data_IF_829290558746
#
_entry.id   IF_829290558746
#
_cell.length_a   1.000
_cell.length_b   1.000
_cell.length_c   1.000
_cell.angle_alpha   90.00
_cell.angle_beta   90.00
_cell.angle_gamma   90.00
#
_symmetry.space_group_name_H-M   'P 1'
#
loop_
_entity.id
_entity.type
_entity.pdbx_description
1 polymer ?
#
# COMPACT_ATOMS: atom_id res chain seq x y z
N UNK A 1 -31.26 32.99 -18.94
CA UNK A 1 -32.12 31.54 -18.63
C UNK A 1 -31.08 30.44 -18.08
N UNK A 2 -31.53 29.76 -16.88
CA UNK A 2 -31.00 28.41 -15.83
C UNK A 2 -31.56 27.48 -16.73
N UNK A 3 -30.92 26.19 -17.00
CA UNK A 3 -31.36 25.21 -16.92
C UNK A 3 -31.04 23.94 -16.52
N UNK A 4 -32.09 23.96 -15.18
CA UNK A 4 -31.58 23.22 -13.56
C UNK A 4 -32.61 21.84 -14.94
N UNK A 5 -31.29 21.24 -15.10
CA UNK A 5 -31.95 19.95 -15.26
C UNK A 5 -32.42 19.27 -14.01
N UNK A 6 -33.44 18.53 -13.94
CA UNK A 6 -34.54 18.16 -12.85
C UNK A 6 -33.98 16.61 -12.48
N UNK A 7 -32.98 16.21 -11.63
CA UNK A 7 -33.18 15.33 -11.66
C UNK A 7 -33.81 14.01 -11.08
N UNK A 8 -34.58 13.28 -12.05
CA UNK A 8 -35.35 12.45 -12.19
C UNK A 8 -35.35 11.31 -10.51
N UNK A 9 -36.30 11.27 -9.85
CA UNK A 9 -36.65 10.15 -9.01
C UNK A 9 -36.50 8.76 -9.49
N UNK A 10 -35.04 8.02 -9.10
CA UNK A 10 -34.82 6.72 -9.70
C UNK A 10 -35.49 5.64 -9.13
N UNK A 11 -36.38 6.02 -7.75
CA UNK A 11 -36.71 5.05 -6.55
C UNK A 11 -37.89 4.24 -7.96
N UNK A 12 -37.97 2.95 -7.64
CA UNK A 12 -39.23 2.24 -8.12
C UNK A 12 -38.90 1.70 -9.71
N UNK A 13 -38.28 2.15 -10.54
CA UNK A 13 -37.79 1.59 -12.03
C UNK A 13 -37.54 0.29 -12.24
N UNK A 14 -38.42 -0.16 -12.95
CA UNK A 14 -37.96 -1.21 -13.06
C UNK A 14 -36.59 -1.70 -14.09
N UNK A 15 -35.60 -2.58 -14.55
CA UNK A 15 -34.65 -2.85 -14.91
C UNK A 15 -33.98 -2.17 -16.25
N UNK A 16 -35.41 -2.43 -17.11
CA UNK A 16 -35.72 -1.67 -18.61
C UNK A 16 -35.69 -0.19 -18.61
N UNK A 17 -36.57 0.59 -17.62
CA UNK A 17 -37.00 1.86 -17.57
C UNK A 17 -35.51 2.58 -17.10
N UNK A 18 -34.74 1.56 -16.19
CA UNK A 18 -33.55 2.42 -15.50
C UNK A 18 -32.69 2.34 -16.56
N UNK A 19 -32.04 1.58 -17.64
CA UNK A 19 -31.48 1.68 -19.01
C UNK A 19 -32.07 2.53 -19.94
N UNK A 20 -32.96 2.87 -20.14
CA UNK A 20 -33.98 3.83 -21.13
C UNK A 20 -33.34 5.19 -20.54
N UNK A 21 -33.60 5.13 -18.93
CA UNK A 21 -33.28 6.63 -18.07
C UNK A 21 -31.86 6.72 -18.40
N UNK A 22 -30.94 5.70 -18.19
CA UNK A 22 -29.60 6.36 -18.35
C UNK A 22 -29.45 6.42 -19.62
N UNK A 23 -30.18 5.99 -20.95
CA UNK A 23 -29.84 6.14 -22.66
C UNK A 23 -30.33 7.52 -22.46
N UNK A 24 -31.40 8.43 -21.84
CA UNK A 24 -31.41 9.75 -22.04
C UNK A 24 -30.89 10.64 -21.33
N UNK A 25 -29.98 10.02 -19.63
CA UNK A 25 -29.08 10.76 -19.38
C UNK A 25 -27.64 10.71 -20.07
N UNK A 26 -27.13 10.40 -20.81
CA UNK A 26 -26.26 10.42 -21.53
C UNK A 26 -25.27 9.29 -21.38
N UNK A 27 -26.07 8.39 -21.72
CA UNK A 27 -25.40 6.50 -22.00
C UNK A 27 -24.94 6.70 -23.64
N UNK A 28 -23.68 6.07 -23.93
CA UNK A 28 -23.70 5.93 -24.66
C UNK A 28 -23.90 4.22 -25.39
N UNK A 29 -25.03 4.23 -26.49
CA UNK A 29 -25.84 2.86 -26.95
C UNK A 29 -24.26 2.61 -27.78
N UNK A 30 -23.40 3.20 -27.79
CA UNK A 30 -22.15 2.78 -29.21
C UNK A 30 -21.26 2.51 -27.44
N UNK A 31 -20.46 0.74 -27.59
CA UNK A 31 -19.34 0.28 -26.42
C UNK A 31 -18.31 0.75 -27.53
N UNK A 32 -18.36 0.80 -28.27
CA UNK A 32 -16.78 1.02 -28.82
C UNK A 32 -15.96 2.24 -28.47
N UNK A 33 -16.62 3.41 -28.04
CA UNK A 33 -16.39 4.51 -27.27
C UNK A 33 -15.37 3.42 -25.77
N UNK A 34 -15.95 2.64 -25.63
CA UNK A 34 -15.18 2.06 -24.04
C UNK A 34 -13.92 1.41 -23.98
N UNK A 35 -13.03 1.59 -23.65
CA UNK A 35 -12.06 0.96 -23.27
C UNK A 35 -11.98 -0.39 -22.79
N UNK A 36 -11.84 -1.35 -23.66
CA UNK A 36 -11.60 -2.20 -22.48
C UNK A 36 -10.25 -2.70 -21.72
N UNK A 37 -9.90 -1.79 -21.55
CA UNK A 37 -8.47 -2.21 -20.45
C UNK A 37 -8.85 -1.64 -18.85
N UNK A 38 -7.96 -2.80 -17.90
CA UNK A 38 -8.80 -2.88 -16.84
C UNK A 38 -8.09 -1.39 -16.27
N UNK A 39 -8.87 -0.61 -15.55
CA UNK A 39 -8.55 0.44 -14.88
C UNK A 39 -8.08 0.34 -13.39
N UNK A 40 -7.22 0.97 -13.44
CA UNK A 40 -6.14 0.73 -12.18
C UNK A 40 -6.24 1.95 -11.49
N UNK A 41 -6.20 1.52 -9.86
CA UNK A 41 -6.02 2.88 -8.69
C UNK A 41 -4.49 3.12 -9.19
N UNK A 42 -4.60 4.69 -9.19
CA UNK A 42 -3.36 5.65 -9.27
C UNK A 42 -2.71 5.53 -8.29
N UNK A 43 -1.26 5.41 -8.32
CA UNK A 43 -0.25 5.15 -7.51
C UNK A 43 0.31 6.61 -6.95
N UNK A 44 0.55 6.36 -5.85
CA UNK A 44 1.21 7.43 -5.26
C UNK A 44 2.38 8.08 -5.48
N UNK A 45 2.25 8.87 -6.40
CA UNK A 45 3.27 9.63 -7.29
C UNK A 45 4.48 10.00 -6.35
N UNK A 46 4.35 10.65 -4.98
CA UNK A 46 5.76 10.52 -4.33
C UNK A 46 6.22 9.34 -3.42
N UNK A 47 5.62 8.36 -3.69
CA UNK A 47 5.83 7.14 -2.49
C UNK A 47 6.07 5.84 -3.02
N UNK A 48 5.29 5.97 -3.92
CA UNK A 48 4.86 4.39 -4.66
C UNK A 48 5.79 4.33 -6.26
N UNK A 49 5.23 5.44 -7.06
CA UNK A 49 5.63 5.54 -8.61
C UNK A 49 7.15 5.55 -8.64
N UNK A 50 7.86 5.92 -8.01
CA UNK A 50 9.76 5.61 -8.15
C UNK A 50 9.55 4.42 -8.44
N UNK A 51 9.34 3.30 -7.02
CA UNK A 51 9.80 1.86 -7.34
C UNK A 51 9.30 0.90 -8.43
N UNK A 52 8.16 1.47 -8.57
CA UNK A 52 7.70 1.01 -10.33
C UNK A 52 8.39 1.37 -11.32
N UNK A 53 8.31 3.16 -11.60
CA UNK A 53 9.18 2.98 -12.71
C UNK A 53 10.59 2.13 -12.84
N UNK A 54 11.20 2.63 -11.28
CA UNK A 54 12.87 1.83 -11.41
C UNK A 54 12.68 0.74 -12.35
N UNK A 55 11.64 -0.14 -11.50
CA UNK A 55 11.40 -1.93 -11.97
C UNK A 55 10.83 -1.88 -13.30
N UNK A 56 10.20 -1.02 -14.20
CA UNK A 56 10.11 -1.04 -15.52
C UNK A 56 11.59 -0.18 -16.00
N UNK A 57 12.35 0.29 -15.95
CA UNK A 57 13.48 0.73 -16.49
C UNK A 57 14.18 -0.74 -16.67
N UNK A 58 13.98 -1.39 -15.15
CA UNK A 58 15.07 -2.66 -15.32
C UNK A 58 14.45 -3.66 -16.14
N UNK A 59 13.13 -3.50 -16.67
CA UNK A 59 12.64 -5.22 -17.13
C UNK A 59 12.83 -4.38 -18.96
N UNK A 60 12.87 -2.68 -19.43
CA UNK A 60 13.16 -2.06 -20.65
C UNK A 60 14.94 -2.49 -20.96
N UNK A 61 15.53 -2.52 -19.87
CA UNK A 61 17.21 -2.76 -19.95
C UNK A 61 16.93 -4.51 -20.17
N UNK A 62 16.34 -5.29 -19.48
CA UNK A 62 16.09 -7.08 -19.59
C UNK A 62 15.52 -7.15 -20.70
N UNK A 63 14.48 -6.52 -21.77
CA UNK A 63 14.59 -6.63 -23.08
C UNK A 63 15.07 -5.92 -23.76
N UNK A 64 15.85 -5.29 -23.72
CA UNK A 64 17.25 -4.91 -24.62
C UNK A 64 18.37 -6.04 -24.78
N UNK A 65 18.56 -6.85 -23.54
CA UNK A 65 19.02 -7.75 -23.29
C UNK A 65 18.87 -9.48 -24.15
N UNK A 66 17.72 -9.30 -23.99
CA UNK A 66 16.73 -10.50 -24.17
C UNK A 66 15.16 -9.86 -25.12
N UNK A 67 15.58 -9.93 -26.56
CA UNK A 67 14.51 -9.39 -27.29
C UNK A 67 13.21 -10.74 -27.35
N UNK A 68 12.13 -9.88 -27.64
CA UNK A 68 10.81 -10.94 -27.96
C UNK A 68 10.56 -11.55 -26.39
N UNK A 69 11.35 -11.16 -25.27
CA UNK A 69 10.67 -11.94 -23.92
C UNK A 69 9.52 -11.28 -24.05
N UNK A 70 8.79 -12.05 -23.17
CA UNK A 70 7.25 -11.51 -22.17
C UNK A 70 6.95 -12.18 -20.82
N UNK A 71 6.61 -11.73 -19.83
CA UNK A 71 6.15 -11.68 -18.75
C UNK A 71 4.89 -12.58 -18.43
N UNK A 72 4.36 -13.03 -19.64
CA UNK A 72 2.82 -13.87 -19.43
C UNK A 72 3.94 -15.48 -19.86
N UNK A 73 4.83 -15.52 -19.80
CA UNK A 73 6.23 -16.80 -20.54
C UNK A 73 6.62 -17.40 -18.89
N UNK A 74 6.28 -18.74 -18.68
CA UNK A 74 7.01 -18.96 -17.91
C UNK A 74 8.35 -18.87 -17.36
N UNK A 75 9.31 -19.41 -18.75
CA UNK A 75 10.73 -19.03 -18.71
C UNK A 75 11.02 -17.85 -18.59
N UNK A 76 10.55 -16.84 -19.24
CA UNK A 76 10.92 -15.72 -19.51
C UNK A 76 10.47 -14.81 -18.04
N UNK A 77 9.41 -15.10 -17.00
CA UNK A 77 9.42 -15.06 -15.89
C UNK A 77 9.85 -15.54 -14.52
N UNK A 78 10.58 -17.06 -15.13
CA UNK A 78 11.23 -17.20 -14.17
C UNK A 78 13.11 -16.72 -14.24
N UNK A 79 13.56 -16.62 -15.98
CA UNK A 79 14.89 -15.85 -15.92
C UNK A 79 14.92 -14.85 -15.33
N UNK A 80 14.39 -13.64 -15.82
CA UNK A 80 13.84 -12.08 -15.27
C UNK A 80 14.12 -11.86 -13.45
N UNK A 81 13.03 -13.09 -12.79
CA UNK A 81 13.17 -13.42 -11.31
C UNK A 81 14.92 -13.46 -11.26
N UNK A 82 15.69 -14.42 -11.93
CA UNK A 82 16.74 -14.69 -11.29
C UNK A 82 18.13 -13.33 -11.74
N UNK A 83 17.68 -12.66 -12.69
CA UNK A 83 18.42 -11.30 -12.75
C UNK A 83 17.57 -10.12 -12.08
N UNK A 84 16.95 -9.95 -10.93
CA UNK A 84 16.53 -9.41 -10.45
C UNK A 84 17.28 -9.74 -8.89
N UNK A 85 16.98 -11.17 -8.84
CA UNK A 85 17.25 -11.34 -7.80
C UNK A 85 19.16 -11.58 -7.56
N UNK A 86 19.96 -11.96 -8.23
CA UNK A 86 21.38 -11.24 -8.88
C UNK A 86 22.01 -10.04 -8.70
N UNK A 87 21.10 -8.84 -9.32
CA UNK A 87 21.32 -7.51 -9.31
C UNK A 87 21.24 -6.99 -7.96
N UNK A 88 20.32 -7.40 -7.29
CA UNK A 88 19.72 -6.74 -5.92
C UNK A 88 20.87 -7.48 -5.03
N UNK A 89 21.61 -6.26 -4.19
CA UNK A 89 22.40 -6.03 -3.50
C UNK A 89 21.54 -6.47 -1.94
N UNK A 90 22.01 -7.45 -1.24
CA UNK A 90 21.60 -7.63 0.43
C UNK A 90 22.03 -6.53 1.17
N UNK A 91 20.85 -6.30 1.82
CA UNK A 91 21.50 -5.61 3.30
C UNK A 91 21.40 -6.27 4.62
N UNK A 92 21.20 -7.52 4.54
CA UNK A 92 21.16 -8.34 5.73
C UNK A 92 22.23 -9.12 6.09
N UNK A 93 22.03 -10.05 4.92
CA UNK A 93 23.43 -11.02 4.91
C UNK A 93 24.74 -10.23 4.38
N UNK A 94 25.21 -9.83 5.52
CA UNK A 94 27.21 -9.27 4.95
C UNK A 94 27.73 -10.07 5.10
N UNK A 95 27.91 -11.61 4.83
CA UNK A 95 28.48 -12.26 4.24
C UNK A 95 28.58 -12.12 2.71
N UNK A 96 27.45 -12.68 1.82
CA UNK A 96 27.31 -12.93 0.51
C UNK A 96 26.88 -11.75 -0.06
N UNK A 97 25.93 -10.87 0.50
CA UNK A 97 25.46 -9.29 0.38
C UNK A 97 24.17 -9.77 -0.29
N UNK A 98 23.84 -11.47 -0.22
CA UNK A 98 22.54 -11.55 -1.08
C UNK A 98 21.11 -11.10 -0.54
N UNK A 99 20.45 -10.78 -1.53
CA UNK A 99 18.86 -10.39 -1.44
C UNK A 99 18.35 -11.30 -0.80
N UNK A 100 17.56 -10.88 -0.03
CA UNK A 100 16.53 -11.82 0.95
C UNK A 100 14.96 -12.40 -0.48
N UNK A 101 14.81 -13.70 0.22
CA UNK A 101 13.77 -14.23 -0.48
C UNK A 101 12.46 -12.96 -0.49
N UNK A 102 11.95 -11.95 0.51
CA UNK A 102 11.44 -11.48 0.75
C UNK A 102 11.42 -10.17 -0.07
N UNK A 103 12.65 -9.83 0.04
CA UNK A 103 12.91 -8.21 -1.44
C UNK A 103 13.21 -9.02 -2.60
N UNK A 104 13.54 -10.03 -3.08
CA UNK A 104 13.07 -10.30 -4.82
C UNK A 104 11.59 -10.56 -4.86
N UNK A 105 11.02 -10.99 -3.82
CA UNK A 105 9.07 -11.11 -4.32
C UNK A 105 8.34 -9.71 -4.15
N UNK A 106 8.90 -8.78 -3.13
CA UNK A 106 8.67 -7.57 -3.28
C UNK A 106 9.16 -6.83 -4.83
N UNK A 107 10.15 -6.92 -4.80
CA UNK A 107 10.37 -6.72 -6.62
C UNK A 107 9.56 -7.18 -8.23
N UNK A 108 9.69 -8.19 -7.55
CA UNK A 108 9.09 -9.35 -8.69
C UNK A 108 7.00 -8.80 -8.50
N UNK A 109 6.64 -8.37 -7.30
CA UNK A 109 5.30 -8.21 -7.47
C UNK A 109 4.93 -6.95 -8.32
N UNK A 110 5.73 -6.02 -8.09
CA UNK A 110 6.25 -4.58 -8.54
C UNK A 110 6.41 -4.48 -9.61
N UNK A 111 6.57 -5.49 -9.93
CA UNK A 111 7.39 -5.51 -11.77
C UNK A 111 6.20 -6.14 -12.02
N UNK A 112 5.24 -7.69 -12.22
CA UNK A 112 4.41 -7.46 -12.99
C UNK A 112 3.11 -6.64 -13.02
N UNK A 113 3.03 -6.14 -11.20
CA UNK A 113 2.27 -4.83 -11.23
C UNK A 113 2.33 -3.80 -12.90
N UNK A 114 3.58 -2.96 -12.28
CA UNK A 114 3.86 -2.27 -13.49
C UNK A 114 4.02 -2.69 -14.90
N UNK A 115 4.09 -4.07 -14.98
CA UNK A 115 4.08 -4.54 -16.75
C UNK A 115 2.54 -4.19 -16.62
N UNK A 116 1.64 -5.27 -16.09
CA UNK A 116 0.29 -4.83 -16.44
C UNK A 116 -0.41 -3.89 -16.70
N UNK A 117 -0.05 -2.83 -16.20
CA UNK A 117 -0.69 -0.90 -15.97
C UNK A 117 0.00 -0.42 -17.43
N UNK A 118 1.23 -0.97 -17.91
CA UNK A 118 1.70 -0.28 -18.83
C UNK A 118 1.57 -0.79 -20.18
N UNK A 119 1.25 -2.08 -20.33
CA UNK A 119 0.44 -3.17 -21.53
C UNK A 119 -0.63 -3.17 -21.58
N UNK A 120 -1.42 -3.31 -20.54
CA UNK A 120 -2.71 -3.11 -20.71
C UNK A 120 -3.17 -4.97 -20.82
N UNK A 121 -1.85 -5.83 -20.45
CA UNK A 121 -2.32 -7.48 -20.90
C UNK A 121 -1.81 -7.89 -19.42
N UNK A 122 -2.76 -9.05 -19.08
CA UNK A 122 -3.17 -9.76 -18.01
C UNK A 122 -2.05 -11.07 -18.17
N UNK A 123 -0.92 -10.94 -16.95
CA UNK A 123 -0.07 -12.16 -16.85
C UNK A 123 -0.80 -12.89 -16.15
N UNK A 124 -1.03 -14.55 -17.02
CA UNK A 124 -1.83 -15.72 -16.68
C UNK A 124 -1.35 -16.34 -15.02
N UNK A 125 -2.43 -17.08 -14.17
CA UNK A 125 -2.33 -17.27 -13.01
C UNK A 125 -1.36 -17.92 -12.63
N UNK A 126 -1.25 -18.72 -13.96
CA UNK A 126 -0.88 -19.94 -13.40
C UNK A 126 1.49 -19.41 -13.70
N UNK A 127 1.45 -18.25 -14.52
CA UNK A 127 2.50 -17.54 -14.38
C UNK A 127 2.76 -16.70 -13.23
N UNK A 128 2.17 -15.33 -12.67
CA UNK A 128 2.00 -15.07 -11.97
C UNK A 128 1.98 -15.47 -10.36
N UNK A 129 1.38 -16.41 -10.29
CA UNK A 129 1.36 -17.53 -8.57
C UNK A 129 2.63 -18.17 -8.75
N UNK A 130 2.95 -18.87 -9.65
CA UNK A 130 4.49 -19.82 -9.86
C UNK A 130 6.06 -18.65 -9.49
N UNK A 131 5.51 -17.29 -9.17
CA UNK A 131 7.48 -16.58 -9.01
C UNK A 131 7.04 -16.73 -7.54
N UNK A 132 6.36 -16.62 -6.44
CA UNK A 132 6.45 -16.96 -4.85
C UNK A 132 6.88 -18.22 -4.62
N UNK A 133 6.61 -19.81 -5.20
CA UNK A 133 7.13 -21.11 -4.66
C UNK A 133 9.07 -20.89 -5.65
N UNK A 134 8.36 -20.64 -6.88
CA UNK A 134 10.05 -20.81 -7.61
C UNK A 134 11.18 -19.61 -7.00
N UNK A 135 10.72 -18.63 -6.35
CA UNK A 135 11.93 -17.89 -5.70
C UNK A 135 12.04 -18.79 -4.34
N UNK A 136 11.06 -19.17 -3.61
CA UNK A 136 11.38 -19.84 -2.01
C UNK A 136 11.67 -20.85 -2.07
N UNK A 137 11.72 -21.77 -3.11
CA UNK A 137 11.86 -23.35 -3.22
C UNK A 137 12.92 -24.05 -4.43
N UNK A 138 13.06 -22.78 -5.11
CA UNK A 138 14.44 -23.36 -6.00
C UNK A 138 15.14 -22.42 -6.54
N UNK A 139 14.72 -21.10 -6.73
CA UNK A 139 16.18 -19.74 -6.74
C UNK A 139 16.64 -19.31 -5.64
N UNK A 140 15.88 -19.89 -4.34
CA UNK A 140 16.80 -19.48 -2.74
C UNK A 140 17.99 -20.82 -2.69
N UNK A 141 17.45 -21.98 -3.50
CA UNK A 141 19.07 -22.65 -2.75
C UNK A 141 19.49 -23.04 -4.21
N UNK A 142 19.22 -22.10 -6.10
CA UNK A 142 20.38 -21.84 -7.24
C UNK A 142 21.24 -21.02 -7.14
N UNK A 143 21.00 -19.99 -6.19
CA UNK A 143 21.60 -19.16 -5.95
C UNK A 143 21.11 -18.41 -4.38
N UNK A 144 22.07 -19.22 -3.47
CA UNK A 144 21.60 -19.15 -1.89
C UNK A 144 20.93 -17.44 -1.43
N UNK A 145 19.68 -17.06 -1.53
CA UNK A 145 19.25 -16.10 -0.88
C UNK A 145 19.12 -15.78 0.46
N UNK A 146 19.04 -15.06 1.38
CA UNK A 146 19.26 -15.04 2.22
C UNK A 146 17.93 -14.97 2.69
N UNK A 147 17.53 -15.35 4.10
CA UNK A 147 16.38 -15.95 4.93
C UNK A 147 16.15 -15.00 5.95
N UNK A 148 17.84 -14.22 6.22
CA UNK A 148 17.54 -13.59 7.30
C UNK A 148 16.12 -12.22 7.14
N UNK A 149 15.59 -12.45 8.70
CA UNK A 149 14.86 -11.34 8.79
C UNK A 149 15.32 -10.36 9.82
N UNK A 150 14.98 -8.64 9.22
CA UNK A 150 15.50 -8.17 10.73
C UNK A 150 14.46 -7.87 11.56
N UNK A 151 16.04 -7.96 12.74
CA UNK A 151 15.12 -7.92 14.03
C UNK A 151 14.06 -6.71 14.10
N UNK A 152 12.66 -6.90 14.99
CA UNK A 152 11.96 -5.88 15.32
C UNK A 152 12.75 -4.67 16.19
N UNK A 153 12.32 -3.76 15.18
CA UNK A 153 12.86 -2.15 16.09
C UNK A 153 11.34 -1.99 16.57
N UNK A 154 11.62 -1.66 18.25
CA UNK A 154 10.67 -1.39 18.85
C UNK A 154 10.80 -0.18 20.01
N UNK A 155 10.29 0.68 20.20
CA UNK A 155 10.21 2.04 21.35
C UNK A 155 9.77 1.24 22.27
N UNK A 156 10.64 1.37 23.53
CA UNK A 156 10.65 1.01 24.62
C UNK A 156 10.22 2.48 25.44
N UNK A 157 9.14 2.48 26.61
CA UNK A 157 8.69 3.41 27.44
C UNK A 157 9.85 4.23 27.86
N UNK A 158 10.87 3.74 28.26
CA UNK A 158 11.86 4.66 28.53
C UNK A 158 12.04 5.60 26.91
N UNK A 159 12.26 5.42 25.72
CA UNK A 159 12.70 5.84 24.90
C UNK A 159 11.64 6.93 24.55
N UNK A 160 10.27 6.66 25.05
CA UNK A 160 9.64 7.65 24.79
C UNK A 160 9.38 8.88 26.35
N UNK A 161 10.10 8.45 27.28
CA UNK A 161 10.49 9.43 28.52
C UNK A 161 11.37 10.18 27.98
N UNK A 162 12.27 9.93 27.25
CA UNK A 162 13.37 10.22 26.80
C UNK A 162 13.23 11.15 26.22
N UNK A 163 12.16 11.11 24.89
CA UNK A 163 11.56 11.64 23.61
C UNK A 163 10.95 13.14 24.13
N UNK A 164 9.94 12.76 25.34
CA UNK A 164 9.36 13.81 26.11
C UNK A 164 10.16 14.86 26.73
N UNK A 165 11.23 14.23 27.13
CA UNK A 165 11.92 15.24 27.93
C UNK A 165 13.21 15.83 27.12
N UNK A 166 13.50 15.34 25.81
CA UNK A 166 13.83 16.07 24.58
C UNK A 166 12.84 17.36 24.82
N UNK A 167 11.90 17.09 23.94
CA UNK A 167 10.76 18.20 23.84
C UNK A 167 10.42 19.24 24.48
N UNK A 168 10.58 18.70 25.71
CA UNK A 168 10.10 19.89 26.78
C UNK A 168 11.14 20.75 27.35
N UNK A 169 12.53 20.25 27.63
CA UNK A 169 13.32 20.49 28.27
C UNK A 169 14.64 20.87 27.52
N UNK A 170 15.08 19.96 26.96
CA UNK A 170 16.14 19.94 25.83
C UNK A 170 15.77 20.46 24.52
N UNK A 171 15.14 20.98 24.04
CA UNK A 171 14.99 21.26 22.63
C UNK A 171 15.16 22.45 22.52
N UNK A 172 15.59 22.55 21.58
CA UNK A 172 16.65 23.90 21.18
C UNK A 172 15.92 24.68 19.69
N UNK A 173 14.48 23.97 19.42
CA UNK A 173 14.24 24.30 18.31
C UNK A 173 13.02 25.55 18.63
N UNK A 174 13.31 26.44 18.35
CA UNK A 174 12.03 28.07 18.33
C UNK A 174 11.15 27.86 17.55
N UNK A 175 9.96 27.13 18.41
CA UNK A 175 8.67 26.80 17.57
C UNK A 175 8.09 27.99 17.33
N UNK A 176 7.41 28.60 16.17
CA UNK A 176 6.85 29.80 15.98
C UNK A 176 5.44 29.84 16.71
N UNK A 177 4.78 28.99 17.34
CA UNK A 177 3.76 28.53 17.88
C UNK A 177 4.16 27.18 18.74
N UNK A 178 3.88 27.51 20.77
CA UNK A 178 4.23 26.46 21.26
C UNK A 178 3.08 25.47 21.06
N UNK A 179 1.93 25.72 20.45
CA UNK A 179 0.89 24.51 19.78
C UNK A 179 1.81 23.37 19.31
N UNK A 180 2.44 23.80 18.59
CA UNK A 180 2.90 22.63 17.48
C UNK A 180 3.84 21.75 18.69
N UNK A 181 4.46 22.31 19.82
CA UNK A 181 5.21 21.34 20.73
C UNK A 181 4.55 20.47 20.99
N UNK A 182 2.86 20.92 21.56
CA UNK A 182 1.76 20.15 22.59
C UNK A 182 1.36 19.04 21.66
N UNK A 183 1.32 19.61 20.03
CA UNK A 183 0.68 18.31 19.39
C UNK A 183 1.44 17.62 18.83
N UNK A 184 2.91 17.79 19.15
CA UNK A 184 4.38 16.53 18.73
C UNK A 184 4.34 15.72 20.15
N UNK A 185 3.83 16.37 21.55
CA UNK A 185 3.86 15.36 22.58
C UNK A 185 2.31 14.96 22.21
N UNK A 186 1.54 14.78 22.02
CA UNK A 186 0.49 14.40 21.95
C UNK A 186 0.26 13.39 20.72
N UNK A 187 0.98 13.77 19.59
CA UNK A 187 1.40 12.48 18.87
C UNK A 187 2.17 11.27 19.14
N UNK A 188 3.31 11.52 19.97
CA UNK A 188 4.23 10.83 20.96
C UNK A 188 3.47 9.54 21.71
N UNK A 189 2.26 10.73 22.57
CA UNK A 189 2.10 9.80 23.66
C UNK A 189 0.85 8.88 23.02
N UNK A 190 -0.03 9.14 21.94
CA UNK A 190 -1.15 8.47 21.36
C UNK A 190 -0.26 7.41 20.45
N UNK A 191 0.90 7.99 19.80
CA UNK A 191 1.37 6.08 19.72
C UNK A 191 2.11 5.51 20.83
N UNK A 192 2.28 5.74 21.72
CA UNK A 192 2.67 5.06 22.95
C UNK A 192 2.03 4.02 23.31
N UNK A 193 0.31 4.70 23.70
CA UNK A 193 -0.60 4.48 24.53
C UNK A 193 -0.86 3.53 23.88
N UNK A 194 -1.65 3.83 22.41
CA UNK A 194 -2.32 3.50 21.65
C UNK A 194 -1.75 2.14 20.69
N UNK A 195 -0.82 1.87 20.28
CA UNK A 195 0.13 0.95 19.60
C UNK A 195 -0.92 1.51 17.91
N UNK A 196 -1.53 2.10 17.85
CA UNK A 196 -1.87 3.13 16.59
C UNK A 196 -0.95 3.31 15.35
N UNK A 197 -0.88 3.12 14.72
CA UNK A 197 -0.09 3.64 12.90
C UNK A 197 0.34 4.66 13.26
N UNK A 198 1.34 5.21 12.31
CA UNK A 198 1.27 6.78 12.62
C UNK A 198 -0.04 7.06 11.38
N UNK A 199 -0.27 6.56 10.31
CA UNK A 199 -0.98 7.45 9.53
C UNK A 199 -2.43 7.14 10.40
N UNK A 200 -2.95 6.37 11.11
CA UNK A 200 -4.11 5.90 11.70
C UNK A 200 -4.13 7.26 12.96
N UNK A 201 -2.84 7.72 13.20
CA UNK A 201 -3.30 8.64 14.63
C UNK A 201 -3.29 10.01 13.72
N UNK A 202 -2.58 10.34 12.78
CA UNK A 202 -2.63 11.73 12.08
C UNK A 202 -3.82 11.38 10.90
N UNK A 203 -4.68 10.61 10.77
CA UNK A 203 -6.25 10.95 10.01
C UNK A 203 -7.27 11.28 10.81
N UNK A 204 -6.92 10.43 12.07
CA UNK A 204 -8.28 10.90 13.22
C UNK A 204 -8.78 11.88 13.34
N UNK A 205 -10.10 12.13 13.30
CA UNK A 205 -10.49 13.45 13.76
C UNK A 205 -11.21 13.16 15.27
N UNK A 206 -11.89 13.82 16.02
CA UNK A 206 -12.04 14.07 17.16
C UNK A 206 -13.51 13.09 17.11
N UNK A 207 -14.02 13.68 16.10
CA UNK A 207 -15.43 12.63 16.02
C UNK A 207 -15.42 10.98 16.67
N UNK A 208 -13.52 10.32 15.61
CA UNK A 208 -13.23 9.50 15.94
C UNK A 208 -12.51 8.82 17.26
N UNK A 209 -12.38 9.55 18.31
CA UNK A 209 -11.99 9.29 19.44
C UNK A 209 -12.98 8.85 19.93
N UNK A 210 -13.39 7.67 21.10
CA UNK A 210 -14.26 7.05 21.82
C UNK A 210 -13.50 6.99 23.07
N UNK A 211 -14.03 7.81 24.33
CA UNK A 211 -13.45 7.77 25.59
C UNK A 211 -14.27 5.97 25.91
N UNK A 212 -13.84 5.15 26.53
CA UNK A 212 -14.03 3.91 27.17
C UNK A 212 -14.70 3.87 28.10
N UNK A 213 -15.32 3.76 29.28
CA UNK A 213 -14.83 3.41 30.66
C UNK A 213 -15.88 2.14 30.76
N UNK A 214 -14.48 1.48 31.14
CA UNK A 214 -14.89 -0.25 31.62
C UNK A 214 -14.56 -0.26 33.78
N UNK A 215 -15.30 -1.47 34.18
CA UNK A 215 -15.15 -1.60 35.33
C UNK A 215 -14.09 -2.70 35.23
N UNK A 216 -12.99 -3.23 36.15
CA UNK A 216 -12.03 -4.12 36.08
C UNK A 216 -11.62 -4.02 37.81
N UNK A 217 -12.12 -5.50 37.72
CA UNK A 217 -12.05 -5.77 39.47
C UNK A 217 -12.61 -4.82 40.69
N UNK A 218 -13.87 -3.99 40.03
CA UNK A 218 -14.16 -2.94 40.75
C UNK A 218 -13.60 -1.50 41.03
N UNK A 219 -12.46 -1.69 39.95
CA UNK A 219 -12.09 -0.14 39.58
C UNK A 219 -12.47 0.22 38.44
N UNK A 220 -12.70 1.20 38.34
CA UNK A 220 -13.43 2.14 36.71
C UNK A 220 -11.72 2.24 36.13
N UNK A 221 -11.61 1.46 34.81
CA UNK A 221 -10.45 1.47 33.95
C UNK A 221 -11.19 2.52 32.69
N UNK A 222 -10.62 3.99 32.53
CA UNK A 222 -10.75 4.92 31.13
C UNK A 222 -9.43 3.94 30.05
N UNK A 223 -10.32 3.96 29.05
CA UNK A 223 -9.98 3.36 28.31
C UNK A 223 -9.67 4.10 26.54
N UNK A 224 -8.89 5.42 25.90
CA UNK A 224 -9.02 5.56 24.50
C UNK A 224 -8.94 5.11 23.58
N UNK A 225 -9.46 5.03 22.66
CA UNK A 225 -9.91 4.22 21.60
C UNK A 225 -9.81 4.89 20.37
N UNK A 226 -9.77 4.52 19.32
CA UNK A 226 -10.29 5.59 17.50
C UNK A 226 -11.07 4.17 16.80
N UNK A 227 -12.24 5.10 16.54
CA UNK A 227 -12.92 4.31 15.57
C UNK A 227 -12.52 4.16 14.13
N UNK A 228 -12.90 2.37 14.33
CA UNK A 228 -11.69 1.95 12.82
C UNK A 228 -12.06 2.32 11.62
N UNK A 229 -13.21 2.75 11.39
CA UNK A 229 -13.88 2.80 10.27
C UNK A 229 -13.52 3.47 9.05
N UNK A 230 -12.16 4.36 8.93
CA UNK A 230 -11.43 5.14 7.99
C UNK A 230 -9.93 4.41 8.18
N UNK A 231 -9.47 3.37 8.91
CA UNK A 231 -8.36 3.45 9.44
C UNK A 231 -7.11 2.53 8.52
N UNK A 232 -8.10 2.01 7.39
CA UNK A 232 -7.17 1.05 6.64
C UNK A 232 -6.92 1.74 4.87
N UNK A 233 -7.65 2.60 4.80
CA UNK A 233 -8.01 3.36 3.34
C UNK A 233 -8.78 1.51 2.40
N UNK A 234 -9.69 0.83 3.83
CA UNK A 234 -10.41 0.06 3.14
C UNK A 234 -12.08 0.31 2.77
N UNK A 235 -11.96 2.06 2.99
CA UNK A 235 -13.39 2.59 2.84
C UNK A 235 -13.93 2.06 1.56
N UNK A 236 -13.69 1.59 0.52
CA UNK A 236 -13.76 0.86 -0.93
C UNK A 236 -13.89 -0.81 -0.89
N UNK A 237 -13.36 -1.43 0.13
CA UNK A 237 -13.19 -2.51 -0.04
C UNK A 237 -14.25 -3.60 0.33
N UNK A 238 -15.31 -4.10 -0.40
CA UNK A 238 -16.66 -4.50 0.09
C UNK A 238 -16.24 -5.30 1.61
N UNK A 239 -16.92 -4.98 2.73
CA UNK A 239 -17.14 -5.71 3.57
C UNK A 239 -17.70 -7.33 3.16
N UNK A 240 -17.11 -8.49 3.89
CA UNK A 240 -16.92 -9.84 3.53
C UNK A 240 -17.93 -9.89 4.51
#
# INVERSE_FOLDING_TARGET
>A
MSTEQAKGCWRGLNPDEQIEAALRDGLSEDRSGIDSNPVHRKLNEKTSQPWYDAMWDFWEAYKRKYPGSDLRIMEDMKHITEAVARSTPGRLDKKLKRATVKTVRNKMRKLMSIWQRNTNLTIPPEVHDSVAPYIKDVLRHKIPLSIEEKAPTFLTIENYVDMEELLWQHDHHNFVHEGCRVDLSALLKMHCYTSARLQEICKAKYKDLVCMVSWKDGEPEIKISFKREFTKGMQDTPKK
#
